data_IF_607001622405
#
_entry.id   IF_607001622405
#
_cell.length_a   1.000
_cell.length_b   1.000
_cell.length_c   1.000
_cell.angle_alpha   90.00
_cell.angle_beta   90.00
_cell.angle_gamma   90.00
#
_symmetry.space_group_name_H-M   'P 1'
#
loop_
_entity.id
_entity.type
_entity.pdbx_description
1 polymer ?
#
# COMPACT_ATOMS: atom_id res chain seq x y z
N UNK A 1 57.26 -39.33 35.98
CA UNK A 1 57.45 -40.79 34.79
C UNK A 1 56.20 -40.26 33.71
N UNK A 2 56.57 -39.25 32.60
CA UNK A 2 56.13 -38.37 31.58
C UNK A 2 55.84 -39.59 30.20
N UNK A 3 55.03 -39.79 29.71
CA UNK A 3 54.45 -40.55 28.92
C UNK A 3 53.18 -39.62 27.82
N UNK A 4 53.50 -38.40 26.84
CA UNK A 4 52.93 -38.13 25.97
C UNK A 4 52.01 -39.38 24.86
N UNK A 5 51.00 -38.91 24.14
CA UNK A 5 51.57 -38.86 22.66
C UNK A 5 50.68 -37.27 22.03
N UNK A 6 51.80 -36.52 21.35
CA UNK A 6 52.14 -36.92 19.83
C UNK A 6 51.07 -36.99 18.83
N UNK A 7 50.94 -35.58 18.42
CA UNK A 7 50.56 -35.15 16.49
C UNK A 7 49.74 -36.20 15.83
N UNK A 8 48.92 -35.58 15.36
CA UNK A 8 49.14 -35.51 13.81
C UNK A 8 48.33 -34.04 13.18
N UNK A 9 48.83 -33.55 12.52
CA UNK A 9 48.95 -32.14 11.72
C UNK A 9 48.22 -32.74 10.79
N UNK A 10 47.02 -32.12 10.34
CA UNK A 10 45.86 -32.12 9.43
C UNK A 10 45.79 -29.90 9.10
N UNK A 11 46.78 -29.47 8.67
CA UNK A 11 46.84 -27.92 7.71
C UNK A 11 46.20 -27.91 6.75
N UNK A 12 44.39 -28.05 6.69
CA UNK A 12 43.74 -27.33 5.34
C UNK A 12 43.67 -25.90 5.02
N UNK A 13 44.59 -25.33 4.67
CA UNK A 13 44.52 -24.49 3.95
C UNK A 13 43.13 -23.63 3.33
N UNK A 14 42.45 -22.90 3.93
CA UNK A 14 41.48 -22.08 3.55
C UNK A 14 41.51 -21.06 3.06
N UNK A 15 41.97 -20.79 1.99
CA UNK A 15 42.04 -19.67 1.14
C UNK A 15 40.77 -19.32 1.10
N UNK A 16 39.88 -18.10 2.14
CA UNK A 16 39.07 -17.08 1.67
C UNK A 16 39.23 -16.19 0.11
N UNK A 17 39.23 -16.62 -0.64
CA UNK A 17 38.81 -15.41 -1.68
C UNK A 17 37.38 -15.27 -2.00
N UNK A 18 37.52 -13.84 -1.51
CA UNK A 18 36.52 -12.64 -1.62
C UNK A 18 36.26 -12.92 -3.31
N UNK A 19 35.67 -13.50 -3.90
CA UNK A 19 34.61 -13.07 -4.94
C UNK A 19 33.33 -11.91 -4.85
N UNK A 20 33.55 -10.82 -5.10
CA UNK A 20 32.52 -9.74 -4.69
C UNK A 20 31.76 -10.21 -6.36
N UNK A 21 30.63 -10.90 -6.08
CA UNK A 21 29.81 -11.03 -7.18
C UNK A 21 28.62 -9.68 -6.61
N UNK A 22 29.28 -8.50 -7.43
CA UNK A 22 27.69 -7.63 -7.51
C UNK A 22 26.49 -8.38 -8.59
N UNK A 23 25.73 -8.69 -7.21
CA UNK A 23 23.76 -8.93 -7.99
C UNK A 23 23.58 -7.45 -8.50
N UNK A 24 24.10 -6.81 -9.65
CA UNK A 24 23.12 -6.20 -10.40
C UNK A 24 21.92 -6.61 -11.12
N UNK A 25 20.73 -7.03 -9.99
CA UNK A 25 19.12 -7.36 -10.81
C UNK A 25 18.98 -6.32 -11.37
N UNK A 26 19.10 -6.33 -12.50
CA UNK A 26 18.74 -4.89 -13.81
C UNK A 26 17.10 -5.73 -13.81
N UNK A 27 16.00 -4.69 -13.30
CA UNK A 27 14.99 -4.81 -13.29
C UNK A 27 14.47 -4.22 -15.00
N UNK A 28 14.07 -5.71 -15.44
CA UNK A 28 13.65 -5.83 -16.55
C UNK A 28 12.63 -5.89 -16.83
N UNK A 29 11.24 -4.84 -16.94
CA UNK A 29 10.30 -4.84 -17.47
C UNK A 29 10.08 -6.01 -18.60
N UNK A 30 8.84 -7.07 -18.83
CA UNK A 30 8.49 -7.39 -20.29
C UNK A 30 7.68 -6.57 -20.44
N UNK A 31 8.60 -5.77 -21.61
CA UNK A 31 7.55 -4.78 -23.27
C UNK A 31 6.83 -5.75 -23.55
N UNK A 32 5.17 -5.50 -23.51
CA UNK A 32 4.32 -5.68 -23.93
C UNK A 32 4.31 -5.46 -25.41
N UNK A 33 4.53 -6.56 -26.25
CA UNK A 33 4.55 -6.80 -27.61
C UNK A 33 2.72 -6.66 -28.31
N UNK A 34 2.31 -5.36 -28.57
CA UNK A 34 0.91 -5.13 -28.95
C UNK A 34 1.42 -5.22 -30.36
N UNK A 35 0.70 -6.90 -30.92
CA UNK A 35 0.43 -7.25 -32.03
C UNK A 35 -0.71 -6.28 -32.16
N UNK A 36 -0.76 -6.26 -33.54
CA UNK A 36 -2.16 -5.65 -34.24
C UNK A 36 -3.14 -6.55 -34.41
N UNK A 37 -4.32 -6.15 -33.92
CA UNK A 37 -5.75 -6.70 -34.24
C UNK A 37 -6.03 -6.01 -35.57
N UNK A 38 -5.99 -7.37 -36.67
CA UNK A 38 -6.90 -7.15 -37.65
C UNK A 38 -8.46 -7.39 -37.61
N UNK A 39 -9.39 -6.17 -37.95
CA UNK A 39 -10.61 -6.07 -37.64
C UNK A 39 -11.02 -7.02 -38.56
N UNK A 40 -11.93 -8.19 -38.34
CA UNK A 40 -12.77 -8.66 -39.32
C UNK A 40 -14.03 -8.56 -39.19
N UNK A 41 -14.74 -7.90 -40.25
CA UNK A 41 -16.29 -6.87 -39.78
C UNK A 41 -17.04 -8.38 -38.92
N UNK A 42 -17.87 -7.95 -38.31
CA UNK A 42 -19.32 -8.15 -37.81
C UNK A 42 -20.46 -7.59 -38.92
N UNK A 43 -20.79 -8.60 -39.89
CA UNK A 43 -22.13 -8.60 -40.46
C UNK A 43 -23.19 -9.21 -40.00
N UNK A 44 -23.67 -8.88 -39.17
CA UNK A 44 -25.26 -8.95 -38.41
C UNK A 44 -26.44 -9.02 -39.73
N UNK A 45 -27.55 -9.37 -40.43
CA UNK A 45 -28.22 -9.61 -40.73
C UNK A 45 -29.22 -8.62 -40.67
N UNK A 46 -29.95 -7.49 -40.99
CA UNK A 46 -30.38 -6.84 -40.48
C UNK A 46 -32.33 -6.93 -40.60
N UNK A 47 -32.86 -6.82 -39.74
CA UNK A 47 -34.53 -7.22 -39.36
C UNK A 47 -34.99 -5.87 -39.79
N UNK A 48 -36.35 -6.01 -40.42
CA UNK A 48 -37.01 -5.02 -41.19
C UNK A 48 -37.22 -3.90 -40.20
N UNK A 49 -37.27 -2.51 -40.11
CA UNK A 49 -37.91 -1.70 -39.62
C UNK A 49 -38.79 -0.82 -40.38
N UNK A 50 -40.31 -1.39 -39.64
CA UNK A 50 -41.38 -0.98 -39.54
C UNK A 50 -41.50 0.63 -39.43
N UNK A 51 -42.00 1.77 -40.30
CA UNK A 51 -42.34 3.07 -40.11
C UNK A 51 -43.76 3.18 -40.69
N UNK A 52 -44.75 3.58 -40.30
CA UNK A 52 -46.38 3.94 -40.53
C UNK A 52 -45.96 5.35 -40.75
N UNK A 53 -47.63 5.66 -41.63
CA UNK A 53 -47.71 6.59 -42.39
C UNK A 53 -47.68 7.52 -43.35
N UNK A 54 -48.55 7.66 -44.75
CA UNK A 54 -49.31 8.25 -44.76
C UNK A 54 -50.79 8.49 -45.29
N UNK A 55 -51.62 9.29 -44.66
CA UNK A 55 -52.80 9.35 -45.16
C UNK A 55 -53.19 10.84 -45.69
N UNK A 56 -53.68 10.91 -46.90
CA UNK A 56 -53.65 11.94 -48.25
C UNK A 56 -54.27 11.48 -49.16
N UNK A 57 -55.59 11.94 -48.72
CA UNK A 57 -57.19 12.10 -49.84
C UNK A 57 -56.51 12.91 -51.00
N UNK A 58 -56.68 12.83 -52.31
CA UNK A 58 -57.42 13.82 -53.28
C UNK A 58 -58.56 13.63 -54.26
N UNK A 59 -59.85 13.72 -53.95
CA UNK A 59 -60.79 13.72 -54.98
C UNK A 59 -60.35 14.48 -55.74
N UNK A 60 -60.34 13.47 -56.95
CA UNK A 60 -61.33 14.38 -58.25
C UNK A 60 -62.31 13.53 -58.73
N UNK A 61 -63.19 14.85 -58.50
CA UNK A 61 -64.57 14.31 -59.18
C UNK A 61 -64.35 14.44 -60.78
N UNK A 62 -64.96 13.71 -61.48
CA UNK A 62 -65.85 13.39 -62.65
C UNK A 62 -67.03 12.67 -63.08
N UNK A 63 -68.20 13.69 -62.58
CA UNK A 63 -69.59 12.86 -62.72
C UNK A 63 -69.74 12.91 -63.92
N UNK A 64 -70.14 11.57 -64.88
CA UNK A 64 -71.00 11.70 -65.92
C UNK A 64 -71.82 10.73 -65.82
N UNK A 65 -72.87 10.96 -66.02
CA UNK A 65 -74.41 10.75 -65.51
C UNK A 65 -74.45 9.18 -66.54
N UNK A 66 -75.47 8.50 -66.18
CA UNK A 66 -76.45 7.25 -66.60
C UNK A 66 -75.48 6.34 -67.17
N UNK A 67 -76.06 5.11 -66.77
CA UNK A 67 -76.57 3.64 -67.14
C UNK A 67 -76.31 2.59 -66.29
N UNK A 68 -77.20 1.61 -65.93
CA UNK A 68 -77.52 0.88 -65.31
C UNK A 68 -76.32 -0.67 -66.29
N UNK A 69 -75.23 -1.10 -65.87
CA UNK A 69 -74.71 -2.24 -65.89
C UNK A 69 -73.78 -2.75 -64.76
N UNK A 70 -74.09 -3.91 -64.26
CA UNK A 70 -73.56 -4.36 -62.97
C UNK A 70 -72.16 -5.89 -63.70
N UNK A 71 -71.34 -5.13 -63.55
CA UNK A 71 -70.01 -5.64 -63.94
C UNK A 71 -68.69 -5.75 -62.93
N UNK A 72 -69.40 -6.31 -62.18
CA UNK A 72 -68.11 -6.04 -61.21
C UNK A 72 -67.43 -7.51 -61.73
N UNK A 73 -65.67 -7.50 -61.22
CA UNK A 73 -65.06 -8.95 -62.06
C UNK A 73 -65.13 -9.52 -61.06
N UNK A 74 -65.77 -11.28 -60.87
CA UNK A 74 -65.98 -12.01 -60.01
C UNK A 74 -64.04 -12.33 -59.54
N UNK A 75 -64.03 -12.76 -58.11
CA UNK A 75 -62.81 -12.79 -57.86
C UNK A 75 -62.28 -14.40 -57.68
N UNK A 76 -61.39 -14.38 -58.34
CA UNK A 76 -60.35 -15.49 -58.52
C UNK A 76 -60.48 -16.67 -56.98
N UNK A 77 -60.73 -17.53 -57.30
CA UNK A 77 -60.17 -18.06 -55.77
C UNK A 77 -58.69 -18.34 -55.66
N UNK A 78 -58.33 -17.46 -53.98
CA UNK A 78 -57.40 -17.75 -53.42
C UNK A 78 -56.37 -19.03 -53.96
N UNK A 79 -55.29 -19.08 -53.50
CA UNK A 79 -54.65 -20.32 -53.26
C UNK A 79 -54.71 -20.86 -52.05
N UNK A 80 -54.67 -22.40 -52.05
CA UNK A 80 -54.84 -23.26 -51.18
C UNK A 80 -53.71 -22.53 -49.91
N UNK A 81 -54.20 -22.16 -48.88
CA UNK A 81 -53.08 -21.75 -47.67
C UNK A 81 -52.38 -22.98 -46.99
N UNK A 82 -51.14 -22.62 -46.28
CA UNK A 82 -50.46 -23.68 -45.64
C UNK A 82 -50.94 -24.00 -44.41
N UNK A 83 -51.09 -22.98 -43.34
CA UNK A 83 -51.83 -23.37 -42.38
C UNK A 83 -52.91 -24.43 -42.23
N UNK A 84 -53.74 -24.83 -43.35
CA UNK A 84 -55.13 -25.87 -43.06
C UNK A 84 -54.51 -27.00 -42.63
N UNK A 85 -53.05 -27.33 -43.63
CA UNK A 85 -52.67 -28.60 -43.75
C UNK A 85 -51.76 -29.04 -42.37
N UNK A 86 -51.61 -28.11 -41.59
CA UNK A 86 -50.80 -28.20 -40.30
C UNK A 86 -51.63 -28.76 -39.51
N UNK A 87 -52.74 -28.93 -39.46
CA UNK A 87 -54.00 -29.28 -38.72
C UNK A 87 -53.20 -31.33 -38.11
N UNK A 88 -53.17 -31.04 -36.40
CA UNK A 88 -53.19 -32.36 -36.23
C UNK A 88 -54.04 -33.63 -36.44
N UNK A 89 -54.91 -33.41 -36.49
CA UNK A 89 -55.94 -34.65 -37.00
C UNK A 89 -56.68 -33.76 -38.44
N UNK A 90 -56.00 -33.61 -39.33
CA UNK A 90 -56.56 -33.51 -40.72
C UNK A 90 -57.20 -34.55 -41.03
N UNK A 91 -58.38 -34.14 -42.14
CA UNK A 91 -59.27 -35.39 -42.51
C UNK A 91 -59.37 -34.32 -43.74
N UNK A 92 -59.07 -35.33 -45.03
CA UNK A 92 -59.75 -34.76 -45.99
C UNK A 92 -60.59 -34.77 -46.50
N UNK A 93 -61.79 -35.28 -45.89
CA UNK A 93 -63.15 -35.20 -46.26
C UNK A 93 -63.92 -34.29 -45.68
N UNK A 94 -62.98 -33.68 -44.85
CA UNK A 94 -64.11 -32.64 -43.62
C UNK A 94 -63.45 -31.30 -44.57
N UNK A 95 -62.28 -31.41 -44.61
CA UNK A 95 -61.42 -29.86 -45.22
C UNK A 95 -62.14 -29.95 -46.65
N UNK A 96 -62.27 -30.81 -47.56
CA UNK A 96 -62.73 -30.85 -48.72
C UNK A 96 -64.43 -29.99 -48.49
N UNK A 97 -64.85 -30.37 -47.76
CA UNK A 97 -66.56 -29.81 -47.40
C UNK A 97 -66.15 -28.84 -47.02
N UNK A 98 -65.22 -27.88 -46.09
CA UNK A 98 -65.21 -26.61 -46.14
C UNK A 98 -64.75 -25.48 -47.28
N UNK A 99 -64.19 -26.04 -48.15
CA UNK A 99 -63.97 -26.06 -49.44
C UNK A 99 -65.15 -25.76 -50.56
N UNK A 100 -66.40 -26.21 -50.47
CA UNK A 100 -67.23 -26.35 -51.17
C UNK A 100 -68.04 -24.34 -51.11
N UNK A 101 -67.57 -23.75 -50.67
CA UNK A 101 -68.21 -22.21 -50.68
C UNK A 101 -66.98 -21.53 -51.76
N UNK A 102 -66.10 -22.09 -52.24
CA UNK A 102 -65.29 -21.11 -53.02
C UNK A 102 -65.39 -21.23 -54.48
N UNK A 103 -66.55 -21.63 -54.99
CA UNK A 103 -66.63 -21.79 -56.28
C UNK A 103 -65.62 -22.12 -57.65
N UNK A 104 -65.00 -22.44 -57.06
CA UNK A 104 -63.61 -23.57 -58.04
C UNK A 104 -63.92 -24.42 -58.74
N UNK A 105 -63.58 -24.48 -59.74
CA UNK A 105 -63.78 -26.44 -60.87
C UNK A 105 -62.64 -26.85 -60.05
N UNK A 106 -63.29 -28.60 -60.25
CA UNK A 106 -63.11 -29.53 -59.57
C UNK A 106 -61.28 -29.93 -60.33
N UNK A 107 -61.43 -29.53 -61.45
CA UNK A 107 -60.28 -29.21 -62.18
C UNK A 107 -58.95 -28.48 -61.77
N UNK A 108 -59.48 -27.12 -61.36
CA UNK A 108 -58.42 -26.35 -60.52
C UNK A 108 -58.04 -26.66 -59.53
N UNK A 109 -58.71 -26.83 -58.79
CA UNK A 109 -58.60 -27.91 -57.22
C UNK A 109 -57.43 -28.68 -57.31
N UNK A 110 -57.77 -29.89 -58.08
CA UNK A 110 -57.01 -30.98 -58.46
C UNK A 110 -55.36 -30.06 -58.70
N UNK A 111 -55.77 -29.66 -59.51
CA UNK A 111 -53.93 -28.86 -59.98
C UNK A 111 -53.33 -27.97 -58.74
N UNK A 112 -54.12 -27.37 -57.78
CA UNK A 112 -53.69 -26.65 -56.71
C UNK A 112 -53.20 -27.42 -55.51
N UNK A 113 -54.00 -28.94 -55.58
CA UNK A 113 -53.59 -29.84 -54.40
C UNK A 113 -52.35 -30.56 -55.24
N UNK A 114 -52.21 -30.77 -56.46
CA UNK A 114 -51.03 -31.05 -56.65
C UNK A 114 -49.64 -30.47 -56.67
N UNK A 115 -49.92 -29.26 -56.94
CA UNK A 115 -48.70 -28.21 -56.91
C UNK A 115 -48.12 -28.39 -55.45
N UNK A 116 -49.21 -28.00 -54.64
CA UNK A 116 -48.87 -27.80 -53.23
C UNK A 116 -48.24 -29.29 -52.86
N UNK A 117 -48.79 -30.39 -53.03
CA UNK A 117 -48.01 -31.86 -52.41
C UNK A 117 -46.55 -31.70 -53.15
N UNK A 118 -46.48 -30.80 -54.59
CA UNK A 118 -44.74 -30.84 -55.17
C UNK A 118 -44.12 -30.11 -54.12
N UNK A 119 -44.67 -28.67 -54.50
CA UNK A 119 -43.53 -27.93 -53.02
C UNK A 119 -43.63 -28.39 -51.99
N UNK A 120 -44.38 -29.11 -51.01
CA UNK A 120 -43.93 -29.91 -49.56
C UNK A 120 -43.06 -30.74 -50.00
N UNK A 121 -42.92 -31.30 -50.82
CA UNK A 121 -41.56 -32.61 -51.07
C UNK A 121 -41.01 -31.97 -51.12
N UNK A 122 -40.76 -30.88 -52.42
CA UNK A 122 -39.37 -29.92 -52.33
C UNK A 122 -38.94 -29.13 -51.51
N UNK A 123 -40.25 -28.76 -50.28
CA UNK A 123 -39.59 -27.88 -48.89
C UNK A 123 -38.55 -28.89 -48.09
N UNK A 124 -39.79 -30.45 -47.64
CA UNK A 124 -39.07 -31.27 -46.79
C UNK A 124 -37.60 -31.37 -47.22
N UNK A 125 -37.25 -31.71 -48.66
CA UNK A 125 -35.65 -32.21 -49.20
C UNK A 125 -35.11 -31.31 -48.41
N UNK A 126 -35.29 -29.78 -49.06
CA UNK A 126 -34.86 -28.32 -48.86
C UNK A 126 -34.37 -28.77 -47.10
N UNK A 127 -35.41 -28.40 -46.65
CA UNK A 127 -35.24 -28.69 -44.71
C UNK A 127 -34.58 -29.85 -44.00
N UNK A 128 -34.41 -30.82 -44.87
CA UNK A 128 -33.84 -32.25 -44.48
C UNK A 128 -32.31 -31.74 -44.88
N UNK A 129 -31.67 -31.13 -46.04
CA UNK A 129 -30.62 -30.93 -46.55
C UNK A 129 -29.89 -29.75 -46.04
N UNK A 130 -30.75 -29.10 -45.46
CA UNK A 130 -30.06 -28.04 -44.70
C UNK A 130 -29.95 -28.18 -43.09
N UNK A 131 -30.70 -29.01 -42.60
CA UNK A 131 -30.56 -29.82 -41.13
C UNK A 131 -29.63 -30.71 -41.35
N UNK A 132 -29.27 -31.24 -42.18
CA UNK A 132 -28.59 -32.06 -42.37
C UNK A 132 -26.61 -31.64 -42.61
N UNK A 133 -26.54 -30.33 -42.89
CA UNK A 133 -25.41 -29.66 -43.16
C UNK A 133 -24.91 -28.96 -42.20
N UNK A 134 -25.90 -28.48 -40.92
CA UNK A 134 -25.78 -28.27 -39.82
C UNK A 134 -25.81 -29.20 -39.02
N UNK A 135 -26.35 -30.22 -38.96
CA UNK A 135 -25.73 -31.08 -37.78
C UNK A 135 -24.42 -32.02 -38.15
N UNK A 136 -24.58 -32.26 -39.74
CA UNK A 136 -22.41 -32.84 -39.87
C UNK A 136 -21.61 -31.63 -39.32
N UNK A 137 -22.35 -30.21 -39.28
CA UNK A 137 -20.76 -29.01 -39.25
C UNK A 137 -20.84 -29.10 -37.88
N UNK A 138 -21.91 -29.86 -36.69
CA UNK A 138 -22.15 -29.48 -35.44
C UNK A 138 -21.12 -30.62 -35.15
N UNK A 139 -21.54 -31.80 -35.68
CA UNK A 139 -20.69 -33.33 -35.55
C UNK A 139 -18.98 -32.79 -35.63
N UNK A 140 -18.90 -32.45 -36.74
CA UNK A 140 -17.32 -32.06 -37.17
C UNK A 140 -16.81 -31.26 -35.83
N UNK A 141 -17.28 -29.84 -35.86
CA UNK A 141 -17.15 -29.31 -34.47
C UNK A 141 -17.06 -29.81 -33.14
N UNK A 142 -17.93 -30.87 -32.70
CA UNK A 142 -17.91 -31.26 -31.27
C UNK A 142 -16.38 -32.56 -31.19
N UNK A 143 -16.64 -33.57 -32.58
CA UNK A 143 -15.11 -34.42 -32.97
C UNK A 143 -13.72 -33.44 -32.93
N UNK A 144 -13.07 -33.31 -31.98
CA UNK A 144 -11.56 -32.62 -31.57
C UNK A 144 -12.38 -31.32 -30.32
N UNK A 145 -13.48 -31.11 -29.89
CA UNK A 145 -13.95 -30.00 -29.24
C UNK A 145 -13.18 -30.39 -27.89
N UNK A 146 -13.56 -31.67 -28.07
CA UNK A 146 -13.02 -32.65 -25.89
C UNK A 146 -11.33 -32.23 -25.94
N UNK A 147 -10.68 -32.76 -27.57
CA UNK A 147 -8.92 -32.02 -27.28
C UNK A 147 -8.97 -31.08 -26.55
N UNK A 148 -9.36 -29.88 -27.53
CA UNK A 148 -9.18 -28.54 -26.79
C UNK A 148 -9.57 -27.96 -25.46
N UNK A 149 -10.60 -28.77 -24.76
CA UNK A 149 -11.25 -28.61 -23.50
C UNK A 149 -10.35 -29.58 -22.87
N UNK A 150 -9.74 -30.51 -23.04
CA UNK A 150 -8.70 -31.10 -22.30
C UNK A 150 -7.38 -30.10 -22.22
N UNK A 151 -6.78 -29.86 -23.42
CA UNK A 151 -5.94 -28.52 -23.10
C UNK A 151 -6.26 -27.62 -22.98
N UNK A 152 -7.33 -26.69 -22.60
CA UNK A 152 -7.27 -25.81 -21.78
C UNK A 152 -7.28 -26.25 -20.04
N UNK A 153 -8.20 -27.29 -20.13
CA UNK A 153 -7.83 -28.21 -18.74
C UNK A 153 -6.76 -28.17 -17.99
N UNK A 154 -5.96 -28.76 -18.77
CA UNK A 154 -4.30 -28.78 -18.66
C UNK A 154 -3.69 -27.70 -18.18
N UNK A 155 -3.68 -26.26 -19.33
CA UNK A 155 -3.52 -25.15 -19.45
C UNK A 155 -3.55 -24.63 -18.05
N UNK A 156 -5.06 -24.52 -17.13
CA UNK A 156 -5.45 -24.23 -16.37
C UNK A 156 -5.33 -24.81 -14.81
N UNK A 157 -5.00 -25.86 -14.88
CA UNK A 157 -4.20 -26.67 -13.99
C UNK A 157 -2.38 -26.52 -13.61
N UNK A 158 -2.17 -26.18 -14.90
CA UNK A 158 -0.84 -25.73 -15.12
C UNK A 158 -0.27 -24.29 -14.38
N UNK A 159 -1.42 -23.48 -15.00
CA UNK A 159 -1.25 -22.07 -14.09
C UNK A 159 -1.77 -22.22 -12.84
N UNK A 160 -2.57 -22.92 -12.34
CA UNK A 160 -2.55 -23.08 -11.27
C UNK A 160 -1.70 -23.21 -9.65
N UNK A 161 -1.01 -24.43 -10.41
CA UNK A 161 0.38 -24.89 -9.84
C UNK A 161 1.74 -23.56 -10.07
N UNK A 162 1.31 -22.89 -11.30
CA UNK A 162 2.37 -22.06 -11.16
C UNK A 162 1.86 -20.60 -10.04
N UNK A 163 0.51 -20.36 -9.95
CA UNK A 163 0.17 -19.34 -9.07
C UNK A 163 0.88 -19.76 -7.55
N UNK A 164 0.50 -21.00 -7.57
CA UNK A 164 0.72 -21.70 -5.53
C UNK A 164 2.06 -22.00 -5.44
N UNK A 165 3.09 -21.80 -6.72
CA UNK A 165 4.39 -21.92 -6.34
C UNK A 165 5.05 -20.33 -6.12
N UNK A 166 4.36 -19.63 -7.07
CA UNK A 166 4.35 -18.00 -6.99
C UNK A 166 4.22 -17.19 -5.31
N UNK A 167 3.03 -18.19 -4.88
CA UNK A 167 2.34 -17.45 -3.78
C UNK A 167 3.38 -18.09 -2.24
N UNK A 168 3.70 -19.55 -2.95
CA UNK A 168 5.06 -20.05 -1.66
C UNK A 168 6.06 -19.03 -1.64
N UNK A 169 6.65 -18.71 -2.94
CA UNK A 169 7.74 -17.96 -2.90
C UNK A 169 7.48 -16.29 -2.11
N UNK A 170 6.46 -15.87 -2.42
CA UNK A 170 5.91 -14.73 -1.63
C UNK A 170 5.98 -14.71 -0.23
N UNK A 171 5.40 -15.67 0.60
CA UNK A 171 4.90 -15.78 1.78
C UNK A 171 6.81 -15.93 2.59
N UNK A 172 7.56 -17.38 2.00
CA UNK A 172 8.49 -17.33 2.33
C UNK A 172 9.30 -15.58 2.64
N UNK A 173 9.10 -14.90 1.49
CA UNK A 173 10.23 -13.49 1.33
C UNK A 173 8.76 -12.60 2.44
N UNK A 174 7.80 -12.82 2.20
CA UNK A 174 7.29 -11.86 3.54
C UNK A 174 8.00 -12.61 5.03
N UNK A 175 7.78 -13.78 5.21
CA UNK A 175 8.73 -14.48 6.56
C UNK A 175 9.36 -13.81 6.93
N UNK A 176 10.97 -13.96 5.86
CA UNK A 176 12.26 -13.17 5.73
C UNK A 176 12.15 -11.76 6.04
N UNK A 177 11.50 -11.06 5.73
CA UNK A 177 11.56 -9.29 5.47
C UNK A 177 10.74 -9.16 7.55
N UNK A 178 9.77 -10.12 7.11
CA UNK A 178 9.06 -9.74 8.66
C UNK A 178 10.48 -10.01 9.84
N UNK A 179 11.14 -10.86 9.85
CA UNK A 179 12.13 -11.36 10.68
C UNK A 179 13.37 -10.07 10.32
N UNK A 180 13.74 -9.49 9.46
CA UNK A 180 14.91 -8.46 9.06
C UNK A 180 14.31 -7.35 9.61
N UNK A 181 12.47 -7.05 8.98
CA UNK A 181 12.46 -5.33 10.05
C UNK A 181 12.20 -5.49 11.87
N UNK A 182 11.81 -6.82 12.27
CA UNK A 182 11.88 -6.88 13.62
C UNK A 182 13.49 -7.11 13.87
N UNK A 183 14.43 -7.60 13.57
CA UNK A 183 16.22 -6.83 13.93
C UNK A 183 16.22 -5.45 13.70
N UNK A 184 15.92 -5.10 12.53
CA UNK A 184 16.15 -3.56 12.60
C UNK A 184 15.34 -2.54 13.57
N UNK A 185 14.28 -3.23 14.02
CA UNK A 185 13.27 -2.16 14.88
C UNK A 185 14.15 -2.37 16.43
N UNK A 186 14.74 -3.64 16.52
CA UNK A 186 15.61 -3.91 17.71
C UNK A 186 17.20 -3.14 17.83
N UNK A 187 17.49 -3.11 16.94
CA UNK A 187 18.77 -2.39 16.23
C UNK A 187 18.54 -1.13 16.66
N UNK A 188 17.20 -0.60 15.82
CA UNK A 188 16.88 0.99 16.33
C UNK A 188 16.31 1.57 17.81
N UNK A 189 16.02 0.51 18.24
CA UNK A 189 16.09 0.82 20.27
C UNK A 189 17.59 0.84 20.46
N UNK A 190 18.57 -0.03 20.29
CA UNK A 190 19.73 -0.06 20.65
C UNK A 190 20.78 0.97 20.55
N UNK A 191 20.21 1.39 19.08
CA UNK A 191 20.94 2.68 19.01
C UNK A 191 20.38 3.78 19.35
N UNK A 192 18.89 4.14 19.76
CA UNK A 192 18.44 5.13 20.35
C UNK A 192 19.13 5.19 21.76
N UNK A 193 19.19 3.78 22.25
CA UNK A 193 20.13 3.59 23.61
C UNK A 193 21.57 3.95 23.91
N UNK A 194 21.79 3.18 23.03
CA UNK A 194 23.54 3.78 22.88
C UNK A 194 23.66 5.65 22.84
N UNK A 195 22.51 6.61 21.83
CA UNK A 195 22.90 7.44 21.43
C UNK A 195 22.46 8.22 22.62
N UNK A 196 21.68 7.66 23.81
CA UNK A 196 21.45 8.70 25.19
C UNK A 196 22.36 8.39 26.10
N UNK A 197 23.21 7.31 26.07
CA UNK A 197 24.22 6.79 27.19
C UNK A 197 25.52 7.79 26.74
N UNK A 198 25.57 8.06 25.25
CA UNK A 198 26.61 9.06 24.79
C UNK A 198 26.71 10.24 25.47
N UNK A 199 25.09 10.60 24.84
CA UNK A 199 24.47 11.88 25.31
C UNK A 199 24.81 12.45 26.60
N UNK A 200 24.51 10.81 27.65
CA UNK A 200 24.82 11.02 29.45
C UNK A 200 26.48 11.42 29.25
N UNK A 201 27.16 10.91 28.58
CA UNK A 201 28.78 10.42 29.33
C UNK A 201 29.16 12.40 28.28
N UNK A 202 29.09 12.10 27.60
CA UNK A 202 29.17 14.18 26.72
C UNK A 202 28.79 15.23 27.68
N UNK A 203 27.36 14.88 28.58
CA UNK A 203 26.88 16.08 29.35
C UNK A 203 27.82 16.00 30.29
N UNK A 204 28.26 15.17 31.08
CA UNK A 204 28.45 14.57 32.30
C UNK A 204 30.36 15.17 32.07
N UNK A 205 31.04 14.90 30.98
CA UNK A 205 32.32 14.91 30.94
C UNK A 205 32.33 16.65 30.86
N UNK A 206 31.54 17.67 29.61
CA UNK A 206 31.53 19.04 30.07
C UNK A 206 31.44 19.49 30.99
N UNK A 207 30.49 19.11 32.03
CA UNK A 207 30.30 19.72 33.16
C UNK A 207 30.80 19.51 34.34
N UNK A 208 31.87 17.88 34.31
CA UNK A 208 33.33 17.86 35.10
C UNK A 208 34.01 18.91 34.63
N UNK A 209 34.10 19.08 33.52
CA UNK A 209 35.43 20.15 32.85
C UNK A 209 35.18 21.01 33.59
N UNK A 210 33.74 22.39 33.19
CA UNK A 210 33.11 23.33 34.09
C UNK A 210 33.43 23.43 34.70
N UNK A 211 32.91 22.24 36.33
CA UNK A 211 33.16 22.51 37.69
C UNK A 211 34.45 22.21 38.27
N UNK A 212 35.52 22.13 37.38
CA UNK A 212 37.08 21.93 37.19
C UNK A 212 36.97 20.49 38.42
N UNK A 213 36.20 19.53 38.07
CA UNK A 213 36.02 18.09 39.13
C UNK A 213 37.32 17.31 38.26
N UNK A 214 38.38 17.66 38.75
CA UNK A 214 39.53 16.65 38.02
C UNK A 214 38.85 14.91 37.88
N UNK A 215 39.48 14.56 37.15
CA UNK A 215 38.90 12.98 36.72
C UNK A 215 40.08 12.70 37.48
N UNK A 216 39.78 11.53 38.21
CA UNK A 216 40.92 10.45 38.94
C UNK A 216 41.88 9.65 37.81
N UNK A 217 41.63 10.62 36.08
CA UNK A 217 42.89 10.23 35.66
C UNK A 217 43.48 11.25 34.65
N UNK A 218 44.32 11.67 35.95
CA UNK A 218 45.11 12.96 34.66
C UNK A 218 45.70 12.38 33.68
N UNK A 219 45.21 13.00 32.28
CA UNK A 219 46.32 12.78 31.45
C UNK A 219 45.95 13.71 29.95
N UNK A 220 45.98 14.82 30.50
CA UNK A 220 46.25 15.92 29.25
C UNK A 220 46.15 17.27 29.47
N UNK A 221 47.39 17.51 29.75
CA UNK A 221 47.50 18.93 29.85
C UNK A 221 47.63 19.96 28.32
N UNK A 222 47.30 21.13 28.44
CA UNK A 222 46.64 21.56 27.22
C UNK A 222 45.43 21.86 26.08
N UNK A 223 44.17 22.38 26.62
CA UNK A 223 43.81 23.22 25.98
C UNK A 223 43.44 24.49 26.03
N UNK A 224 43.77 25.72 25.74
CA UNK A 224 43.56 27.41 25.91
C UNK A 224 42.27 27.49 24.69
N UNK A 225 40.95 26.34 24.59
CA UNK A 225 40.10 27.63 23.72
C UNK A 225 38.82 27.51 23.72
N UNK A 226 38.14 28.36 23.60
CA UNK A 226 36.65 28.80 23.68
C UNK A 226 36.24 28.65 25.08
N UNK A 227 36.65 29.75 25.64
CA UNK A 227 35.63 30.65 26.50
C UNK A 227 34.69 31.44 25.26
N UNK A 228 33.62 30.90 24.82
CA UNK A 228 32.34 31.55 24.57
C UNK A 228 31.67 32.02 25.35
N UNK A 229 31.95 33.41 25.79
CA UNK A 229 31.48 34.29 26.99
C UNK A 229 30.83 34.86 26.00
N UNK A 230 29.31 34.54 25.27
CA UNK A 230 28.37 35.98 24.51
C UNK A 230 28.26 36.90 25.64
N UNK A 231 28.89 38.37 25.72
CA UNK A 231 28.96 39.35 26.30
C UNK A 231 28.43 40.00 25.38
N UNK A 232 27.05 40.39 25.00
CA UNK A 232 26.58 41.88 24.67
C UNK A 232 25.83 42.37 26.19
N UNK A 233 25.99 43.30 26.66
CA UNK A 233 25.96 44.47 27.42
C UNK A 233 26.59 46.02 27.16
N UNK A 234 26.00 46.63 26.48
CA UNK A 234 26.31 47.62 26.26
C UNK A 234 25.90 48.71 27.79
N UNK A 235 26.65 49.11 28.31
CA UNK A 235 26.36 50.44 29.15
C UNK A 235 27.28 50.85 30.41
N UNK A 236 28.50 51.02 30.42
CA UNK A 236 29.53 51.28 31.05
C UNK A 236 28.71 52.95 32.38
N UNK A 237 28.07 52.25 33.18
CA UNK A 237 27.90 53.18 34.34
C UNK A 237 27.97 52.94 36.30
N UNK A 238 29.00 53.49 37.14
CA UNK A 238 30.15 53.45 37.64
C UNK A 238 28.94 52.57 38.98
N UNK A 239 28.99 51.14 39.53
CA UNK A 239 28.66 50.60 40.90
C UNK A 239 29.40 49.65 41.22
N UNK A 240 30.91 49.55 41.61
CA UNK A 240 32.14 48.33 41.91
C UNK A 240 31.52 47.57 42.57
N UNK A 241 30.83 46.91 42.80
CA UNK A 241 30.55 45.82 43.85
C UNK A 241 29.65 44.36 43.28
N UNK A 242 28.61 44.75 42.68
CA UNK A 242 27.67 43.77 42.21
C UNK A 242 28.00 42.76 40.95
N UNK A 243 28.68 43.10 40.06
CA UNK A 243 28.90 42.44 38.55
C UNK A 243 29.73 40.96 39.05
N UNK A 244 30.54 41.33 39.85
CA UNK A 244 31.16 40.01 39.74
C UNK A 244 30.31 38.86 40.67
N UNK A 245 29.81 39.42 41.45
CA UNK A 245 28.49 38.27 42.37
C UNK A 245 27.27 37.76 41.44
N UNK A 246 26.66 38.91 40.43
CA UNK A 246 25.81 38.48 39.25
C UNK A 246 26.04 37.75 38.47
N UNK A 247 27.34 37.47 37.93
CA UNK A 247 28.29 36.76 36.93
C UNK A 247 28.61 35.37 37.66
N UNK A 248 28.98 34.94 38.85
CA UNK A 248 29.10 33.78 39.48
C UNK A 248 27.44 33.14 39.76
N UNK A 249 26.53 33.89 39.94
CA UNK A 249 25.18 33.71 40.29
C UNK A 249 24.74 32.96 39.08
N UNK A 250 25.08 33.61 37.60
CA UNK A 250 24.42 32.99 36.08
C UNK A 250 25.08 31.83 36.18
N UNK A 251 26.66 31.77 36.05
CA UNK A 251 27.57 30.54 36.02
C UNK A 251 26.69 29.50 36.59
N UNK A 252 26.59 29.43 38.00
CA UNK A 252 26.10 28.50 39.16
C UNK A 252 24.82 28.15 38.37
N UNK A 253 23.67 28.90 38.16
CA UNK A 253 22.74 28.51 37.82
C UNK A 253 22.61 27.60 36.39
N UNK A 254 23.29 28.52 35.60
CA UNK A 254 23.84 27.48 34.28
C UNK A 254 23.89 25.49 34.48
N UNK A 255 25.06 26.25 35.64
CA UNK A 255 25.61 24.72 36.18
C UNK A 255 24.50 23.49 36.86
N UNK A 256 23.70 24.49 37.52
CA UNK A 256 22.72 23.67 38.11
C UNK A 256 21.57 23.28 37.24
N UNK A 257 21.18 24.02 36.09
CA UNK A 257 20.23 23.33 34.96
C UNK A 257 20.69 22.34 34.62
N UNK A 258 21.93 22.40 33.85
CA UNK A 258 22.66 21.30 33.06
C UNK A 258 22.75 19.74 33.48
N UNK A 259 23.17 20.05 34.97
CA UNK A 259 23.56 19.22 36.60
C UNK A 259 21.68 18.62 36.38
N UNK A 260 20.92 19.21 36.76
CA UNK A 260 19.30 18.72 36.39
C UNK A 260 18.57 17.96 34.74
N UNK A 261 19.06 18.59 33.85
CA UNK A 261 19.14 18.04 32.68
C UNK A 261 19.79 16.36 32.59
N UNK A 262 21.20 16.28 33.37
CA UNK A 262 21.73 15.13 33.07
C UNK A 262 21.06 14.28 34.13
N UNK A 263 20.28 15.08 35.35
CA UNK A 263 19.52 13.44 36.30
C UNK A 263 18.30 13.18 35.78
N UNK A 264 18.39 14.14 34.65
CA UNK A 264 16.76 13.77 34.18
C UNK A 264 16.73 12.74 33.21
N UNK A 265 18.26 12.62 32.03
CA UNK A 265 18.49 11.75 31.12
C UNK A 265 19.10 10.71 31.58
N UNK A 266 19.48 10.79 32.70
CA UNK A 266 19.63 9.31 33.71
C UNK A 266 18.92 8.69 33.99
N UNK A 267 18.03 9.40 34.61
CA UNK A 267 16.88 8.69 35.19
C UNK A 267 15.92 7.90 34.13
N UNK A 268 16.18 8.43 32.74
CA UNK A 268 15.08 7.57 31.35
C UNK A 268 16.57 6.45 31.39
N UNK A 269 17.13 5.68 31.81
CA UNK A 269 17.87 4.72 31.43
C UNK A 269 18.91 3.96 32.69
N UNK A 270 17.65 4.30 33.69
CA UNK A 270 18.31 4.29 35.39
C UNK A 270 18.87 2.17 35.18
N UNK A 271 18.14 1.70 34.39
CA UNK A 271 18.40 0.01 34.46
C UNK A 271 19.87 -0.22 33.82
N UNK A 272 20.45 0.24 33.12
CA UNK A 272 21.62 0.12 32.42
C UNK A 272 23.19 0.46 33.28
N UNK A 273 23.75 -0.91 32.91
CA UNK A 273 25.06 -0.91 33.80
C UNK A 273 26.05 0.11 33.94
N UNK A 274 26.55 0.87 32.38
CA UNK A 274 26.85 1.95 32.34
C UNK A 274 26.56 2.90 33.24
N UNK A 275 24.94 3.84 33.49
CA UNK A 275 24.60 4.40 34.69
C UNK A 275 24.98 4.57 36.06
N UNK A 276 24.92 2.81 36.75
CA UNK A 276 25.54 2.49 37.81
C UNK A 276 26.98 2.49 37.77
N UNK A 277 27.72 2.67 37.06
CA UNK A 277 29.45 2.71 36.56
C UNK A 277 29.32 4.51 37.21
N UNK A 278 28.54 5.46 36.13
CA UNK A 278 29.22 6.36 36.44
C UNK A 278 28.27 7.07 37.57
N UNK A 279 27.49 6.32 38.37
CA UNK A 279 26.93 6.96 39.68
C UNK A 279 27.63 7.49 40.81
N UNK A 280 29.43 7.14 40.60
CA UNK A 280 30.33 7.65 41.48
C UNK A 280 30.52 9.28 40.76
N UNK A 281 30.75 8.90 39.63
CA UNK A 281 30.65 10.42 38.49
C UNK A 281 30.13 11.46 39.18
N UNK A 282 28.64 11.47 38.77
CA UNK A 282 27.40 12.05 38.68
C UNK A 282 27.21 12.85 40.29
N UNK A 283 27.95 11.94 41.69
CA UNK A 283 27.80 11.90 43.27
C UNK A 283 29.00 13.17 43.28
N UNK A 284 29.93 12.68 42.99
CA UNK A 284 30.99 14.01 42.87
C UNK A 284 30.74 15.80 42.18
N UNK A 285 30.42 15.32 40.60
CA UNK A 285 29.62 16.68 40.56
C UNK A 285 28.55 16.96 41.42
N UNK A 286 27.85 16.57 41.29
CA UNK A 286 26.53 16.75 42.99
C UNK A 286 27.26 17.76 43.85
N UNK A 287 28.25 17.26 45.23
CA UNK A 287 29.12 17.40 45.95
C UNK A 287 29.86 18.54 45.31
N UNK A 288 30.35 18.67 44.26
CA UNK A 288 31.07 19.72 44.01
C UNK A 288 30.35 21.58 43.52
N UNK A 289 29.24 21.05 42.96
CA UNK A 289 28.70 21.99 42.37
C UNK A 289 27.77 22.53 44.18
N UNK A 290 27.34 21.63 45.25
CA UNK A 290 27.14 22.26 46.30
C UNK A 290 27.66 23.16 46.91
N UNK A 291 29.18 21.94 46.88
CA UNK A 291 30.18 23.42 47.17
C UNK A 291 30.15 24.26 47.00
N UNK A 292 30.15 24.49 45.63
CA UNK A 292 30.54 26.10 44.79
C UNK A 292 29.28 26.58 45.14
N UNK A 293 28.38 26.31 45.10
CA UNK A 293 27.12 27.05 45.92
C UNK A 293 27.41 27.73 47.36
N UNK A 294 27.70 26.69 47.96
CA UNK A 294 28.05 27.11 49.56
C UNK A 294 28.86 28.18 49.66
N UNK A 295 30.31 28.00 49.08
CA UNK A 295 31.21 29.16 48.90
C UNK A 295 30.50 30.22 48.33
N UNK A 296 30.09 30.45 47.47
CA UNK A 296 29.59 31.41 46.64
C UNK A 296 28.03 32.22 47.43
N UNK A 297 27.59 31.47 48.54
CA UNK A 297 26.52 32.49 49.37
C UNK A 297 27.15 32.92 50.62
N UNK A 298 28.59 31.69 50.56
CA UNK A 298 29.36 33.18 52.04
C UNK A 298 29.90 33.97 51.39
N UNK A 299 30.20 33.86 50.24
CA UNK A 299 31.06 35.24 49.27
C UNK A 299 30.27 36.43 49.41
N UNK A 300 28.75 36.30 48.87
CA UNK A 300 27.62 37.44 49.08
C UNK A 300 26.99 37.29 50.31
N UNK A 301 27.14 36.27 51.53
CA UNK A 301 26.59 36.94 52.91
C UNK A 301 28.34 38.26 53.54
N UNK A 302 29.35 37.75 53.22
CA UNK A 302 30.43 38.33 53.01
C UNK A 302 30.58 39.84 52.89
N UNK A 303 30.51 40.27 51.40
CA UNK A 303 30.43 41.40 50.68
C UNK A 303 28.96 42.44 50.86
N UNK A 304 28.12 41.49 51.82
CA UNK A 304 26.86 42.42 51.96
C UNK A 304 26.10 42.67 50.85
N UNK A 305 25.76 41.57 50.18
CA UNK A 305 25.04 41.91 48.70
C UNK A 305 23.78 41.42 49.30
N UNK A 306 22.72 42.67 48.12
CA UNK A 306 21.53 42.80 48.24
C UNK A 306 20.57 41.30 48.76
N UNK A 307 19.67 41.03 49.77
CA UNK A 307 19.02 40.49 50.01
C UNK A 307 17.90 39.77 48.76
N UNK A 308 17.90 40.49 47.46
CA UNK A 308 17.37 39.35 46.47
C UNK A 308 18.28 38.45 45.49
N UNK A 309 19.76 38.45 45.57
CA UNK A 309 20.57 37.93 45.26
C UNK A 309 20.76 36.77 45.97
N UNK A 310 20.70 36.87 47.30
CA UNK A 310 20.56 36.06 48.33
C UNK A 310 19.30 34.77 48.37
N UNK A 311 18.47 35.25 48.05
CA UNK A 311 17.26 34.74 47.18
C UNK A 311 17.44 33.61 45.62
N UNK A 312 18.26 33.94 45.02
CA UNK A 312 18.13 33.84 43.84
C UNK A 312 19.19 32.58 44.30
N UNK A 313 19.92 32.50 44.94
CA UNK A 313 20.75 31.35 45.26
C UNK A 313 20.26 30.59 46.31
N UNK A 314 19.28 30.49 46.62
CA UNK A 314 17.95 30.05 47.69
C UNK A 314 17.44 29.03 46.76
N UNK A 315 17.13 30.04 45.23
CA UNK A 315 15.87 29.12 44.18
C UNK A 315 16.98 28.32 43.51
N UNK A 316 18.34 28.61 43.39
CA UNK A 316 18.67 27.54 42.87
C UNK A 316 19.07 25.70 43.87
N UNK A 317 19.29 26.56 45.33
CA UNK A 317 18.88 25.09 45.95
C UNK A 317 17.83 24.71 45.55
N UNK A 318 16.65 24.85 45.72
CA UNK A 318 14.95 24.72 45.82
C UNK A 318 14.76 23.76 44.36
N UNK A 319 15.70 24.73 43.60
CA UNK A 319 15.57 23.91 42.02
C UNK A 319 16.43 22.26 42.09
N UNK A 320 17.43 22.28 42.54
CA UNK A 320 18.42 20.97 43.05
C UNK A 320 17.21 19.96 44.02
N UNK A 321 16.68 20.37 44.38
CA UNK A 321 16.21 19.55 45.91
C UNK A 321 16.53 19.42 47.07
N UNK A 322 17.78 20.19 47.70
CA UNK A 322 18.83 20.51 48.54
C UNK A 322 18.44 21.70 49.26
N UNK A 323 17.00 21.76 49.78
CA UNK A 323 16.48 22.99 50.52
C UNK A 323 16.81 23.40 52.25
N UNK A 324 17.85 21.79 52.64
CA UNK A 324 18.54 21.62 53.79
C UNK A 324 19.79 22.16 53.83
N UNK A 325 20.57 22.10 52.93
CA UNK A 325 21.94 22.45 52.65
C UNK A 325 21.91 24.12 52.41
N UNK A 326 20.86 24.49 51.54
CA UNK A 326 20.94 25.96 51.33
C UNK A 326 20.41 26.70 52.65
N UNK A 327 19.28 25.93 53.59
CA UNK A 327 19.24 26.42 54.92
C UNK A 327 20.58 26.83 55.91
N UNK A 328 21.02 25.80 55.44
CA UNK A 328 22.78 25.57 56.55
C UNK A 328 23.70 26.38 56.07
N UNK A 329 23.69 26.70 54.50
CA UNK A 329 24.65 27.74 53.99
C UNK A 329 24.55 28.72 54.50
N UNK A 330 22.69 29.52 55.06
CA UNK A 330 22.62 30.84 55.25
C UNK A 330 22.80 31.07 56.92
N UNK A 331 22.66 30.06 57.95
CA UNK A 331 23.34 29.68 59.12
C UNK A 331 24.62 29.39 59.22
N UNK A 332 25.42 29.50 58.19
CA UNK A 332 27.14 29.27 58.92
C UNK A 332 27.58 28.54 59.67
N UNK A 333 26.82 27.22 59.48
CA UNK A 333 27.36 26.20 60.59
C UNK A 333 27.28 25.33 59.18
#
# INVERSE_FOLDING_TARGET
MSIYPLRHSHCTSLSHTYANVAIMSAFYLPSSTATTATPSPLTSPPSPKSNPLDNRRSNHAYSDSDDDDDNTPLPFPATLPRSDFLTPNFTPETYLSTLHNRHQTLEDLRSDLRQRSSLITTELLDLVNSNYEEFLSLGTKLKGGEEKIEEVRVGVLGFGREVEAVRDVVAARAEEVGVLLDEKKQLRKDILVGRRLLEIEERLEDLEARLMVEPNNSLSANNPSANDEDSDDEDEEDEEGDSATSTTLSRLRKHAQAYLLLTHLTQQVLEHPFVIAQQSRLFRVRNTLLLDLRTAVKQAQATGVSGKQLLDFLVIYRELGETEEGVGALKGV
#
